data_IF_165455265895
#
_entry.id   IF_165455265895
#
_cell.length_a   1.000
_cell.length_b   1.000
_cell.length_c   1.000
_cell.angle_alpha   90.00
_cell.angle_beta   90.00
_cell.angle_gamma   90.00
#
_symmetry.space_group_name_H-M   'P 1'
#
loop_
_entity.id
_entity.type
_entity.pdbx_description
1 polymer ?
#
# COMPACT_ATOMS: atom_id res chain seq x y z
N UNK A 1 13.65 -35.07 2.02
CA UNK A 1 13.24 -34.53 3.03
C UNK A 1 13.76 -32.33 2.45
N UNK A 2 14.48 -32.78 1.71
CA UNK A 2 15.00 -30.65 1.36
C UNK A 2 14.65 -30.63 0.35
N UNK A 3 14.30 -31.40 -0.50
CA UNK A 3 12.95 -30.93 -1.24
C UNK A 3 11.78 -30.56 -1.17
N UNK A 4 10.82 -30.67 -0.44
CA UNK A 4 9.96 -30.33 0.24
C UNK A 4 10.11 -28.94 0.89
N UNK A 5 10.93 -28.67 1.45
CA UNK A 5 11.47 -27.24 2.42
C UNK A 5 11.60 -26.42 1.31
N UNK A 6 12.57 -26.90 0.41
CA UNK A 6 12.93 -25.51 -1.45
C UNK A 6 11.61 -25.44 -1.34
N UNK A 7 10.70 -26.23 -1.83
CA UNK A 7 9.30 -25.92 -2.15
C UNK A 7 8.71 -24.77 -1.93
N UNK A 8 8.52 -24.93 -0.41
CA UNK A 8 7.39 -24.57 0.46
C UNK A 8 7.87 -22.91 0.49
N UNK A 9 8.82 -22.75 0.82
CA UNK A 9 10.03 -21.09 0.60
C UNK A 9 9.89 -20.27 -0.83
N UNK A 10 10.23 -21.18 -1.99
CA UNK A 10 9.52 -20.97 -3.30
C UNK A 10 8.14 -20.45 -3.59
N UNK A 11 7.21 -20.54 -2.70
CA UNK A 11 5.66 -20.48 -2.77
C UNK A 11 5.41 -19.72 -1.79
N UNK A 12 5.88 -19.00 -0.78
CA UNK A 12 5.88 -18.12 0.11
C UNK A 12 6.65 -16.97 -0.51
N UNK A 13 7.69 -17.03 -1.39
CA UNK A 13 8.56 -16.05 -1.85
C UNK A 13 7.09 -15.71 -3.40
N UNK A 14 7.14 -16.42 -3.99
CA UNK A 14 5.91 -15.77 -5.03
C UNK A 14 4.53 -15.09 -4.60
N UNK A 15 4.15 -15.81 -3.53
CA UNK A 15 2.55 -14.99 -2.81
C UNK A 15 3.36 -13.63 -2.32
N UNK A 16 4.43 -13.74 -1.26
CA UNK A 16 4.48 -12.46 -1.01
C UNK A 16 5.15 -11.00 -1.86
N UNK A 17 5.89 -11.58 -2.79
CA UNK A 17 5.93 -11.01 -4.13
C UNK A 17 5.23 -10.33 -5.02
N UNK A 18 3.89 -10.78 -5.10
CA UNK A 18 2.77 -10.40 -5.93
C UNK A 18 2.09 -9.42 -5.01
N UNK A 19 2.10 -10.29 -3.74
CA UNK A 19 1.58 -8.99 -2.61
C UNK A 19 2.00 -7.63 -2.73
N UNK A 20 3.07 -7.26 -2.21
CA UNK A 20 4.15 -6.29 -2.56
C UNK A 20 3.85 -5.37 -3.45
N UNK A 21 3.72 -6.27 -4.80
CA UNK A 21 3.19 -5.26 -6.20
C UNK A 21 1.90 -5.21 -6.33
N UNK A 22 1.28 -5.56 -5.87
CA UNK A 22 -0.27 -4.91 -5.70
C UNK A 22 -0.28 -4.03 -4.30
N UNK A 23 0.10 -4.35 -3.83
CA UNK A 23 0.38 -3.45 -2.52
C UNK A 23 0.58 -1.91 -2.82
N UNK A 24 1.58 -1.81 -3.99
CA UNK A 24 2.69 -0.96 -4.39
C UNK A 24 1.39 -0.07 -5.66
N UNK A 25 0.75 -0.79 -6.44
CA UNK A 25 -0.30 0.01 -7.53
C UNK A 25 -1.47 0.70 -6.25
N UNK A 26 -1.53 -0.54 -5.32
CA UNK A 26 -2.68 0.44 -4.52
C UNK A 26 -2.38 1.64 -3.76
N UNK A 27 -1.60 1.57 -3.12
CA UNK A 27 -0.76 2.29 -2.60
C UNK A 27 -0.77 3.93 -3.44
N UNK A 28 -0.03 3.95 -4.80
CA UNK A 28 0.41 4.88 -5.74
C UNK A 28 -1.09 4.89 -6.19
N UNK A 29 -1.97 4.29 -6.40
CA UNK A 29 -3.67 4.96 -6.69
C UNK A 29 -3.62 6.05 -5.65
N UNK A 30 -4.26 5.56 -4.10
CA UNK A 30 -4.29 6.08 -2.90
C UNK A 30 -3.57 7.34 -2.70
N UNK A 31 -2.50 7.60 -3.24
CA UNK A 31 -1.16 8.50 -3.02
C UNK A 31 -1.68 10.13 -4.00
N UNK A 32 -2.44 9.33 -4.93
CA UNK A 32 -2.65 10.02 -6.76
C UNK A 32 -4.27 10.44 -6.00
N UNK A 33 -4.87 10.18 -5.57
CA UNK A 33 -6.23 10.51 -5.55
C UNK A 33 -6.69 11.26 -4.03
N UNK A 34 -6.20 10.77 -2.82
CA UNK A 34 -6.05 11.22 -1.46
C UNK A 34 -5.49 12.11 -1.21
N UNK A 35 -3.83 12.66 -1.41
CA UNK A 35 -3.30 13.18 -0.88
C UNK A 35 -2.67 14.58 -2.13
N UNK A 36 -2.56 13.56 -3.07
CA UNK A 36 -2.34 14.69 -4.49
C UNK A 36 -3.40 15.70 -5.06
N UNK A 37 -4.36 14.58 -4.93
CA UNK A 37 -5.73 15.23 -5.41
C UNK A 37 -6.69 15.54 -4.43
N UNK A 38 -6.25 15.88 -3.11
CA UNK A 38 -7.22 15.74 -1.94
C UNK A 38 -7.61 17.47 -2.37
N UNK A 39 -8.90 17.66 -1.75
CA UNK A 39 -9.36 19.01 -2.15
C UNK A 39 -10.19 18.85 -3.66
N UNK A 40 -10.23 18.31 -4.73
CA UNK A 40 -10.25 18.47 -6.12
C UNK A 40 -11.26 17.45 -6.38
N UNK A 41 -11.85 16.88 -5.29
CA UNK A 41 -13.40 15.77 -5.47
C UNK A 41 -12.74 14.48 -5.94
N UNK A 42 -11.34 14.68 -6.39
CA UNK A 42 -10.69 13.21 -6.89
C UNK A 42 -10.44 11.71 -6.01
N UNK A 43 -10.32 12.54 -4.78
CA UNK A 43 -10.37 11.59 -3.08
C UNK A 43 -11.37 10.85 -2.98
N UNK A 44 -11.50 9.43 -2.31
CA UNK A 44 -12.47 8.10 -2.56
C UNK A 44 -13.50 8.91 -1.35
N UNK A 45 -14.76 8.55 -1.71
CA UNK A 45 -15.71 9.13 -1.77
C UNK A 45 -16.01 9.00 0.22
N UNK A 46 -15.24 8.34 0.81
CA UNK A 46 -15.37 8.42 2.43
C UNK A 46 -14.04 9.45 2.78
N UNK A 47 -12.97 10.00 2.06
CA UNK A 47 -12.61 11.01 2.29
C UNK A 47 -12.79 12.34 3.30
N UNK A 48 -12.06 12.09 4.55
CA UNK A 48 -12.29 13.22 5.44
C UNK A 48 -11.31 14.68 5.00
N UNK A 49 -12.24 15.72 5.05
CA UNK A 49 -11.38 16.87 4.94
C UNK A 49 -9.87 17.20 5.88
N UNK A 50 -8.81 16.88 5.37
CA UNK A 50 -7.82 16.90 6.02
C UNK A 50 -6.37 18.18 5.59
N UNK A 51 -5.69 18.42 6.72
CA UNK A 51 -4.84 19.50 6.17
C UNK A 51 -3.68 18.93 5.96
N UNK A 52 -3.06 19.57 4.92
CA UNK A 52 -1.76 18.59 4.57
C UNK A 52 -0.84 18.25 4.90
N UNK A 53 -0.90 18.74 6.41
CA UNK A 53 -0.08 17.93 7.61
C UNK A 53 -0.77 16.97 8.57
N UNK A 54 -1.81 16.60 8.12
CA UNK A 54 -2.60 15.45 8.89
C UNK A 54 -2.43 14.83 7.49
N UNK A 55 -2.75 14.64 6.16
CA UNK A 55 -2.44 13.84 5.44
C UNK A 55 -1.26 13.20 5.13
N UNK A 56 0.19 14.14 5.24
CA UNK A 56 1.35 13.85 5.18
C UNK A 56 1.29 12.59 6.88
N UNK A 57 0.96 12.70 8.09
CA UNK A 57 0.83 11.83 9.42
C UNK A 57 0.50 10.49 8.75
N UNK A 58 -1.17 10.84 8.44
CA UNK A 58 -1.81 9.18 7.49
C UNK A 58 -0.74 8.41 6.78
N UNK A 59 0.23 9.43 5.80
CA UNK A 59 0.83 8.62 4.72
C UNK A 59 1.77 8.01 5.80
N UNK A 60 2.86 8.65 6.32
CA UNK A 60 3.63 8.22 7.74
C UNK A 60 3.04 6.76 8.27
N UNK A 61 1.81 6.66 9.10
CA UNK A 61 1.39 5.50 9.26
C UNK A 61 0.53 4.37 8.54
N UNK A 62 0.74 4.70 6.96
CA UNK A 62 0.19 4.12 6.40
C UNK A 62 1.48 3.11 5.21
N UNK A 63 2.06 3.77 5.13
CA UNK A 63 3.54 3.25 4.66
C UNK A 63 3.80 1.91 4.91
N UNK A 64 4.11 2.06 6.39
CA UNK A 64 4.49 0.61 6.88
C UNK A 64 3.98 -0.51 7.20
N UNK A 65 3.02 -0.46 6.54
CA UNK A 65 1.64 -1.17 6.54
C UNK A 65 1.82 -1.64 5.60
N UNK A 66 2.02 -1.72 4.14
CA UNK A 66 2.67 -2.37 2.96
C UNK A 66 3.65 -2.49 2.59
N UNK A 67 4.73 -2.02 3.44
CA UNK A 67 6.28 -2.04 3.03
C UNK A 67 6.80 -3.32 4.61
N UNK A 68 6.10 -4.01 5.13
CA UNK A 68 6.53 -5.03 6.05
C UNK A 68 6.33 -6.35 5.72
#
# INVERSE_FOLDING_TARGET
MKTAIAWTSSINFRVRSALDALGVELLTNHVECCVAGHGTHKEHARAKPMKPAELLAELRTALPRFLK
#
